data_IF_311630956342
#
_entry.id   IF_311630956342
#
_cell.length_a   1.000
_cell.length_b   1.000
_cell.length_c   1.000
_cell.angle_alpha   90.00
_cell.angle_beta   90.00
_cell.angle_gamma   90.00
#
_symmetry.space_group_name_H-M   'P 1'
#
loop_
_entity.id
_entity.type
_entity.pdbx_description
1 polymer ?
#
# COMPACT_ATOMS: atom_id res chain seq x y z
N UNK A 1 21.90 44.13 40.37
CA UNK A 1 21.87 44.16 42.18
C UNK A 1 21.22 42.49 42.63
N UNK A 2 19.75 42.98 42.08
CA UNK A 2 19.02 41.73 42.79
C UNK A 2 19.28 40.27 42.08
N UNK A 3 19.60 39.98 40.94
CA UNK A 3 19.71 39.09 39.97
C UNK A 3 21.04 37.46 40.70
N UNK A 4 21.98 38.52 41.76
CA UNK A 4 23.23 38.35 42.00
C UNK A 4 22.53 37.70 43.79
N UNK A 5 21.88 38.44 44.14
CA UNK A 5 20.81 37.64 45.45
C UNK A 5 20.46 36.35 45.57
N UNK A 6 19.37 36.15 44.25
CA UNK A 6 19.12 34.79 44.42
C UNK A 6 19.78 33.69 43.28
N UNK A 7 21.09 34.21 42.89
CA UNK A 7 22.33 33.61 41.96
C UNK A 7 21.52 32.75 40.64
N UNK A 8 20.35 33.68 40.51
CA UNK A 8 19.65 32.97 38.89
C UNK A 8 20.11 34.34 37.64
N UNK A 9 20.34 33.58 36.60
CA UNK A 9 20.36 34.25 35.57
C UNK A 9 19.38 35.04 34.98
N UNK A 10 19.34 36.29 34.11
CA UNK A 10 18.18 36.97 33.80
C UNK A 10 17.33 36.11 32.92
N UNK A 11 18.09 35.01 31.96
CA UNK A 11 17.23 34.72 31.18
C UNK A 11 16.19 33.56 31.56
N UNK A 12 16.54 33.22 32.72
CA UNK A 12 15.47 32.20 33.67
C UNK A 12 14.66 33.03 34.08
N UNK A 13 14.75 34.17 34.61
CA UNK A 13 13.80 35.14 35.47
C UNK A 13 12.67 35.55 33.95
N UNK A 14 13.46 36.04 33.02
CA UNK A 14 12.23 36.79 32.09
C UNK A 14 11.75 35.56 31.12
N UNK A 15 12.37 34.27 31.52
CA UNK A 15 11.46 33.16 30.34
C UNK A 15 10.32 32.71 31.45
N UNK A 16 10.59 32.55 32.85
CA UNK A 16 9.83 32.34 34.04
C UNK A 16 8.65 33.05 33.82
N UNK A 17 8.55 34.34 33.95
CA UNK A 17 8.04 35.46 33.86
C UNK A 17 7.15 35.13 32.34
N UNK A 18 7.80 34.97 31.58
CA UNK A 18 6.79 35.00 30.18
C UNK A 18 5.57 33.94 30.11
N UNK A 19 6.35 32.78 31.11
CA UNK A 19 4.90 31.61 30.97
C UNK A 19 4.65 31.52 32.67
N UNK A 20 4.81 32.43 33.06
CA UNK A 20 3.83 32.94 34.01
C UNK A 20 2.18 33.45 33.91
N UNK A 21 1.36 31.98 34.48
CA UNK A 21 -0.51 32.08 33.66
C UNK A 21 -1.00 33.25 35.09
N UNK A 22 0.19 33.63 36.16
CA UNK A 22 -1.36 33.94 37.32
C UNK A 22 -1.27 32.82 38.71
N UNK A 23 -1.64 31.92 38.12
CA UNK A 23 -1.80 30.40 39.25
C UNK A 23 -0.10 30.47 39.95
N UNK A 24 -0.16 30.32 41.02
CA UNK A 24 0.89 29.19 42.18
C UNK A 24 1.82 28.31 41.09
N UNK A 25 1.08 27.59 40.42
CA UNK A 25 1.75 26.27 39.90
C UNK A 25 2.26 26.47 38.47
N UNK A 26 3.47 26.36 38.35
CA UNK A 26 4.30 26.19 37.11
C UNK A 26 3.39 25.12 36.18
N UNK A 27 3.02 25.28 34.83
CA UNK A 27 2.49 24.59 34.01
C UNK A 27 3.88 23.54 33.79
N UNK A 28 3.44 22.43 33.50
CA UNK A 28 3.98 20.79 33.47
C UNK A 28 4.95 20.84 32.07
N UNK A 29 6.36 20.67 32.20
CA UNK A 29 7.06 20.82 30.90
C UNK A 29 6.82 19.98 30.17
N UNK A 30 6.78 20.63 28.80
CA UNK A 30 6.36 19.70 27.73
C UNK A 30 7.34 19.19 26.85
N UNK A 31 8.45 19.95 27.12
CA UNK A 31 9.99 19.15 26.20
C UNK A 31 9.90 18.02 26.24
N UNK A 32 10.45 16.75 24.90
CA UNK A 32 10.28 15.78 24.60
C UNK A 32 9.04 15.44 25.04
N UNK A 33 8.09 15.87 24.65
CA UNK A 33 6.47 15.22 25.07
C UNK A 33 5.81 15.28 23.93
N UNK A 34 6.61 15.33 22.81
CA UNK A 34 6.11 15.41 21.04
C UNK A 34 5.64 13.92 21.21
N UNK A 35 4.33 14.36 21.19
CA UNK A 35 3.74 12.95 20.65
C UNK A 35 3.40 13.20 18.85
N UNK A 36 3.87 12.20 18.24
CA UNK A 36 3.92 11.77 17.05
C UNK A 36 2.58 11.79 16.66
N UNK A 37 1.79 12.33 16.02
CA UNK A 37 0.59 12.09 16.08
C UNK A 37 0.45 10.34 15.01
N UNK A 38 0.11 9.73 15.41
CA UNK A 38 0.45 8.21 15.22
C UNK A 38 -0.57 8.22 13.60
N UNK A 39 0.13 7.79 12.66
CA UNK A 39 -0.31 7.24 11.32
C UNK A 39 -1.10 6.72 11.13
N UNK A 40 -2.31 7.45 11.19
CA UNK A 40 -3.63 7.09 11.90
C UNK A 40 -3.73 6.71 10.32
N UNK A 41 -3.50 5.49 9.81
CA UNK A 41 -4.51 5.26 8.21
C UNK A 41 -5.91 4.89 8.39
N UNK A 42 -6.95 5.61 8.16
CA UNK A 42 -8.45 5.91 8.15
C UNK A 42 -8.90 4.52 7.40
N UNK A 43 -9.37 3.88 8.00
CA UNK A 43 -10.76 2.47 7.57
C UNK A 43 -10.99 2.78 6.24
N UNK A 44 -11.38 4.25 6.10
CA UNK A 44 -12.06 4.44 4.40
C UNK A 44 -11.03 4.63 3.48
N UNK A 45 -9.98 4.83 3.89
CA UNK A 45 -8.54 5.07 3.27
C UNK A 45 -8.34 3.60 2.56
N UNK A 46 -8.21 3.04 3.53
CA UNK A 46 -7.49 1.24 3.49
C UNK A 46 -8.66 1.05 2.55
N UNK A 47 -10.07 1.00 2.31
CA UNK A 47 -11.01 0.14 1.56
C UNK A 47 -10.83 1.10 -0.05
N UNK A 48 -10.62 2.21 0.03
CA UNK A 48 -10.53 2.84 -1.37
C UNK A 48 -9.32 2.43 -1.93
N UNK A 49 -8.41 2.08 -1.22
CA UNK A 49 -6.92 1.63 -1.83
C UNK A 49 -6.77 0.09 -2.13
N UNK A 50 -7.90 -0.55 -1.49
CA UNK A 50 -8.14 -2.30 -1.54
C UNK A 50 -8.97 -2.00 -2.99
N UNK A 51 -9.70 -1.13 -3.12
CA UNK A 51 -10.91 -1.33 -4.43
C UNK A 51 -10.44 -0.74 -5.75
N UNK A 52 -9.37 0.37 -5.63
CA UNK A 52 -8.37 0.55 -6.78
C UNK A 52 -7.43 -0.74 -7.01
N UNK A 53 -7.30 -1.36 -6.12
CA UNK A 53 -6.31 -2.65 -6.50
C UNK A 53 -7.18 -3.93 -7.18
N UNK A 54 -8.26 -3.86 -6.56
CA UNK A 54 -8.91 -5.17 -7.50
C UNK A 54 -9.65 -4.62 -8.49
N UNK A 55 -9.64 -3.12 -8.86
CA UNK A 55 -10.26 -2.92 -10.14
C UNK A 55 -8.62 -3.33 -11.66
N UNK A 56 -7.89 -4.00 -10.91
CA UNK A 56 -6.69 -4.73 -11.76
C UNK A 56 -7.03 -5.46 -12.10
N UNK A 57 -6.31 -6.43 -13.03
CA UNK A 57 -6.18 -7.58 -13.62
C UNK A 57 -5.02 -8.71 -12.91
N UNK A 58 -5.36 -9.17 -11.82
CA UNK A 58 -4.38 -9.45 -10.62
C UNK A 58 -4.50 -11.36 -11.01
N UNK A 59 -3.00 -11.72 -11.44
CA UNK A 59 -2.48 -12.52 -11.97
C UNK A 59 -1.82 -13.50 -10.97
N UNK A 60 -2.19 -14.69 -10.55
CA UNK A 60 -1.47 -15.83 -10.00
C UNK A 60 -0.38 -16.37 -11.13
N UNK A 61 0.75 -16.57 -10.03
CA UNK A 61 1.95 -17.45 -10.70
C UNK A 61 1.69 -18.72 -11.56
N UNK A 62 2.05 -19.18 -12.70
CA UNK A 62 1.68 -20.18 -13.35
C UNK A 62 2.03 -21.47 -12.99
N UNK A 63 4.13 -21.58 -12.71
CA UNK A 63 4.42 -22.59 -12.48
C UNK A 63 5.06 -22.53 -10.95
N UNK A 64 5.39 -21.38 -10.22
CA UNK A 64 5.80 -21.41 -8.96
C UNK A 64 4.84 -22.05 -8.06
N UNK A 65 5.44 -22.90 -6.87
CA UNK A 65 5.27 -24.10 -6.17
C UNK A 65 3.63 -23.37 -5.21
N UNK A 66 3.39 -24.33 -5.05
CA UNK A 66 1.74 -23.94 -4.48
C UNK A 66 2.30 -23.41 -2.90
N UNK A 67 3.21 -23.08 -2.33
CA UNK A 67 3.34 -22.53 -1.19
C UNK A 67 3.10 -20.91 -1.59
N UNK A 68 3.42 -20.53 -2.40
CA UNK A 68 3.56 -18.93 -2.54
C UNK A 68 1.97 -18.44 -3.30
N UNK A 69 1.37 -17.43 -2.20
CA UNK A 69 0.30 -16.93 -2.15
C UNK A 69 0.32 -15.25 -3.00
N UNK A 70 1.77 -15.41 -3.98
CA UNK A 70 1.97 -14.32 -4.53
C UNK A 70 1.21 -13.81 -5.93
N UNK A 71 0.81 -12.07 -5.54
CA UNK A 71 0.14 -12.16 -7.31
C UNK A 71 0.69 -10.94 -7.74
N UNK A 72 0.35 -10.92 -9.28
CA UNK A 72 1.28 -9.93 -9.85
C UNK A 72 0.09 -9.40 -11.03
N UNK A 73 0.60 -7.77 -11.08
CA UNK A 73 -0.01 -7.33 -12.22
C UNK A 73 0.49 -7.26 -13.71
N UNK A 74 -0.29 -7.37 -14.54
CA UNK A 74 0.04 -6.85 -15.94
C UNK A 74 1.06 -5.76 -16.74
N UNK A 75 -0.41 -5.10 -15.93
CA UNK A 75 -0.50 -3.57 -16.79
C UNK A 75 0.66 -2.79 -16.45
N UNK A 76 0.40 -2.68 -15.00
CA UNK A 76 1.45 -2.01 -14.19
C UNK A 76 2.81 -2.45 -13.73
N UNK A 77 3.82 -1.56 -14.15
CA UNK A 77 5.17 -1.65 -13.87
C UNK A 77 5.89 -1.70 -12.55
N UNK A 78 5.10 -0.78 -11.58
CA UNK A 78 5.57 -0.24 -10.15
C UNK A 78 4.47 0.42 -9.19
N UNK A 79 4.55 0.64 -8.19
CA UNK A 79 3.92 1.18 -6.90
C UNK A 79 3.59 2.58 -7.36
N UNK A 80 4.76 3.23 -7.57
CA UNK A 80 4.33 4.98 -7.85
C UNK A 80 3.84 5.25 -9.40
N UNK A 81 3.50 4.42 -9.89
CA UNK A 81 2.78 4.19 -11.16
C UNK A 81 1.45 3.90 -10.67
N UNK A 82 1.18 3.20 -9.92
CA UNK A 82 -0.30 2.81 -9.31
C UNK A 82 -1.08 3.78 -8.51
N UNK A 83 -0.22 4.53 -7.65
CA UNK A 83 -0.20 5.69 -7.01
C UNK A 83 -0.90 7.07 -7.72
N UNK A 84 -0.17 6.81 -9.08
CA UNK A 84 -0.51 7.77 -9.88
C UNK A 84 -2.28 7.69 -10.43
N UNK A 85 -2.32 6.49 -10.89
CA UNK A 85 -3.40 6.03 -11.64
C UNK A 85 -4.41 5.86 -10.41
N UNK A 86 -4.11 5.87 -9.10
CA UNK A 86 -5.22 5.73 -7.90
C UNK A 86 -5.55 7.95 -8.07
N UNK A 87 -4.90 8.47 -7.60
CA UNK A 87 -5.24 9.22 -7.76
C UNK A 87 -6.26 10.40 -9.01
N UNK A 88 -6.22 9.67 -10.33
CA UNK A 88 -7.05 9.82 -11.18
C UNK A 88 -8.31 9.19 -11.13
N UNK A 89 -8.10 7.84 -10.81
CA UNK A 89 -9.38 7.29 -10.30
C UNK A 89 -10.03 7.64 -9.41
N UNK A 90 -9.37 8.12 -8.28
CA UNK A 90 -10.20 8.79 -6.87
C UNK A 90 -11.45 9.42 -7.33
N UNK A 91 -12.33 8.88 -6.56
CA UNK A 91 -14.19 9.58 -6.68
C UNK A 91 -14.18 9.89 -5.31
N UNK A 92 -14.44 10.97 -4.80
CA UNK A 92 -14.82 12.18 -3.97
C UNK A 92 -15.74 11.78 -3.48
N UNK A 93 -16.81 11.45 -4.12
CA UNK A 93 -18.53 11.26 -3.83
C UNK A 93 -18.44 9.78 -3.57
N UNK A 94 -17.51 9.00 -3.37
CA UNK A 94 -17.64 7.28 -3.02
C UNK A 94 -17.32 7.40 -1.70
N UNK A 95 -15.64 7.74 -1.40
CA UNK A 95 -14.92 8.22 -0.44
C UNK A 95 -14.43 9.42 0.34
N UNK A 96 -14.53 9.44 1.57
CA UNK A 96 -14.40 10.44 2.08
C UNK A 96 -12.63 11.42 2.32
N UNK A 97 -11.77 10.05 2.42
CA UNK A 97 -10.21 9.95 2.64
C UNK A 97 -9.71 9.45 1.67
N UNK A 98 -8.58 9.50 1.40
CA UNK A 98 -7.63 9.32 0.16
C UNK A 98 -6.20 9.36 0.47
N UNK A 99 -5.62 8.05 0.35
CA UNK A 99 -4.08 8.19 0.33
C UNK A 99 -2.92 9.32 -0.40
N UNK A 100 -2.60 10.13 0.71
CA UNK A 100 -2.34 11.96 0.57
C UNK A 100 -0.87 11.13 -0.29
N UNK A 101 -0.03 10.54 0.19
CA UNK A 101 1.61 10.26 0.00
C UNK A 101 1.76 8.89 -0.27
N UNK A 102 2.46 8.33 -1.51
CA UNK A 102 3.43 7.42 -1.91
C UNK A 102 3.57 6.26 -1.30
N UNK A 103 3.31 6.71 -0.44
CA UNK A 103 4.56 5.77 1.31
C UNK A 103 3.25 5.24 1.83
N UNK A 104 2.18 6.09 2.37
CA UNK A 104 1.19 5.60 2.56
C UNK A 104 0.56 4.28 1.96
N UNK A 105 0.14 4.81 0.24
CA UNK A 105 -0.35 4.15 -0.08
C UNK A 105 0.34 2.39 -0.50
N UNK A 106 1.58 2.87 -0.10
CA UNK A 106 2.44 1.52 -0.35
C UNK A 106 2.44 0.34 1.12
N UNK A 107 2.58 1.36 1.98
CA UNK A 107 1.98 0.71 3.13
C UNK A 107 0.63 -0.39 3.20
N UNK A 108 -0.40 0.65 2.87
CA UNK A 108 -1.72 0.13 2.55
C UNK A 108 -1.52 -1.34 1.72
N UNK A 109 -0.71 -1.06 0.47
CA UNK A 109 -0.77 -1.89 -0.47
C UNK A 109 -0.26 -3.54 0.05
N UNK A 110 0.82 -3.19 0.42
CA UNK A 110 1.96 -4.28 1.06
C UNK A 110 1.49 -4.84 2.46
N UNK A 111 0.26 -4.02 3.40
CA UNK A 111 -0.21 -4.83 4.95
C UNK A 111 -1.13 -5.69 3.73
N UNK A 112 -2.47 -5.34 2.82
CA UNK A 112 -3.21 -5.67 2.40
C UNK A 112 -3.41 -7.00 1.91
N UNK A 113 -1.85 -6.94 0.94
CA UNK A 113 -1.77 -7.53 -0.35
C UNK A 113 0.08 -7.88 -0.72
N UNK A 114 -0.22 -9.22 -1.11
CA UNK A 114 1.35 -9.71 -1.91
C UNK A 114 1.12 -9.56 -2.97
N UNK A 115 1.59 -8.50 -3.62
CA UNK A 115 1.95 -8.23 -5.08
C UNK A 115 3.26 -8.12 -5.44
N UNK A 116 3.49 -8.67 -6.43
CA UNK A 116 5.21 -8.55 -7.70
C UNK A 116 4.80 -7.75 -8.55
N UNK A 117 5.38 -6.75 -8.78
CA UNK A 117 5.47 -6.02 -9.91
C UNK A 117 6.02 -6.63 -10.85
N UNK A 118 6.42 -7.46 -10.92
CA UNK A 118 7.70 -8.06 -11.75
C UNK A 118 7.82 -9.53 -11.97
N UNK A 119 6.81 -9.99 -12.92
CA UNK A 119 6.85 -11.59 -13.38
C UNK A 119 7.98 -12.38 -13.46
N UNK A 120 8.13 -13.53 -12.72
CA UNK A 120 9.44 -14.19 -12.77
C UNK A 120 9.76 -15.07 -13.78
N UNK A 121 11.28 -15.04 -14.70
CA UNK A 121 11.18 -15.47 -16.00
C UNK A 121 10.67 -16.59 -16.13
N UNK A 122 10.55 -17.67 -14.80
CA UNK A 122 10.58 -18.93 -14.39
C UNK A 122 9.18 -19.36 -15.06
N UNK A 123 8.14 -18.21 -14.49
CA UNK A 123 6.44 -18.36 -14.94
C UNK A 123 6.15 -18.06 -16.33
N UNK A 124 6.96 -18.19 -17.43
CA UNK A 124 6.27 -18.16 -18.56
C UNK A 124 5.81 -19.03 -19.02
N UNK A 125 4.96 -19.56 -19.62
CA UNK A 125 4.44 -20.41 -20.21
C UNK A 125 4.40 -20.42 -21.95
N UNK A 126 5.20 -21.20 -22.59
CA UNK A 126 5.22 -21.53 -23.85
C UNK A 126 3.96 -20.85 -24.78
N UNK A 127 2.56 -21.72 -24.46
CA UNK A 127 1.17 -21.15 -25.22
C UNK A 127 0.87 -19.83 -24.31
N UNK A 128 0.77 -19.19 -23.21
CA UNK A 128 0.81 -18.71 -23.09
C UNK A 128 1.19 -17.27 -23.50
N UNK A 129 2.57 -17.36 -23.92
CA UNK A 129 3.71 -16.14 -24.42
C UNK A 129 3.70 -16.34 -25.75
N UNK A 130 3.30 -17.08 -26.81
CA UNK A 130 2.70 -17.45 -27.75
C UNK A 130 1.71 -16.19 -28.64
N UNK A 131 0.63 -16.39 -27.54
CA UNK A 131 -0.68 -15.53 -27.52
C UNK A 131 -0.13 -14.61 -27.39
N UNK A 132 0.58 -14.25 -26.16
CA UNK A 132 0.82 -12.97 -25.73
C UNK A 132 1.38 -11.96 -26.54
N UNK A 133 2.39 -12.81 -27.33
CA UNK A 133 3.31 -11.68 -27.90
C UNK A 133 3.13 -11.62 -29.55
N UNK A 134 2.00 -12.39 -29.69
CA UNK A 134 1.04 -11.80 -31.14
C UNK A 134 0.28 -10.86 -31.22
N UNK A 135 0.21 -9.08 -31.67
CA UNK A 135 -0.91 -9.09 -31.91
C UNK A 135 -2.17 -9.51 -33.06
N UNK A 136 -1.71 -10.37 -33.63
CA UNK A 136 -2.79 -10.97 -33.94
C UNK A 136 -3.13 -12.37 -34.56
N UNK A 137 -3.27 -13.24 -33.01
CA UNK A 137 -3.20 -14.41 -32.91
C UNK A 137 -4.54 -15.13 -34.05
N UNK A 138 -3.63 -16.14 -34.40
CA UNK A 138 -4.93 -17.34 -35.45
C UNK A 138 -5.93 -17.87 -34.61
N UNK A 139 -6.57 -18.47 -35.17
CA UNK A 139 -7.85 -19.09 -34.43
C UNK A 139 -7.94 -19.96 -34.20
N UNK A 140 -6.67 -20.92 -34.25
CA UNK A 140 -5.71 -22.38 -34.00
C UNK A 140 -5.51 -21.86 -32.25
N UNK A 141 -4.23 -20.74 -32.83
CA UNK A 141 -3.71 -20.46 -31.31
C UNK A 141 -4.27 -19.75 -30.37
N UNK A 142 -5.51 -19.06 -30.68
CA UNK A 142 -7.03 -18.84 -29.65
C UNK A 142 -7.71 -19.84 -28.74
N UNK A 143 -7.17 -20.63 -30.14
CA UNK A 143 -8.28 -21.95 -29.34
C UNK A 143 -7.63 -22.70 -28.40
N UNK A 144 -6.59 -23.13 -28.57
CA UNK A 144 -5.18 -23.93 -28.01
C UNK A 144 -5.24 -22.92 -26.40
N UNK A 145 -5.23 -21.85 -26.80
CA UNK A 145 -4.82 -20.51 -25.16
C UNK A 145 -6.60 -21.09 -24.32
N UNK A 146 -7.38 -21.12 -25.31
CA UNK A 146 -8.95 -21.31 -24.14
C UNK A 146 -9.08 -22.17 -23.11
N UNK A 147 -8.40 -23.57 -24.51
CA UNK A 147 -8.12 -25.14 -23.97
C UNK A 147 -7.18 -25.17 -22.65
N UNK A 148 -6.47 -24.32 -22.84
CA UNK A 148 -5.09 -24.21 -21.81
C UNK A 148 -5.52 -23.36 -20.57
N UNK A 149 -6.63 -22.54 -20.78
CA UNK A 149 -7.16 -21.71 -19.81
C UNK A 149 -8.01 -22.23 -18.96
N UNK A 150 -8.83 -23.15 -19.63
CA UNK A 150 -10.32 -23.98 -19.08
C UNK A 150 -9.19 -24.94 -18.13
N UNK A 151 -8.39 -26.08 -18.61
CA UNK A 151 -7.61 -27.33 -17.97
C UNK A 151 -6.54 -26.23 -17.12
N UNK A 152 -6.25 -25.39 -16.51
CA UNK A 152 -6.04 -24.33 -15.73
C UNK A 152 -6.76 -24.69 -14.78
N UNK A 153 -7.87 -23.81 -15.19
CA UNK A 153 -9.10 -23.73 -13.83
C UNK A 153 -9.46 -24.93 -13.20
N UNK A 154 -9.81 -26.23 -14.05
CA UNK A 154 -10.07 -27.67 -13.81
C UNK A 154 -9.33 -28.03 -12.27
N UNK A 155 -8.03 -27.96 -13.17
CA UNK A 155 -6.49 -28.54 -12.13
C UNK A 155 -6.15 -27.73 -11.05
N UNK A 156 -7.28 -25.97 -10.34
CA UNK A 156 -7.20 -25.17 -9.38
C UNK A 156 -8.32 -25.25 -8.75
N UNK A 157 -9.57 -25.48 -9.13
CA UNK A 157 -10.89 -26.00 -8.39
C UNK A 157 -10.63 -27.35 -7.93
N UNK A 158 -9.97 -28.38 -8.28
CA UNK A 158 -9.30 -29.74 -7.40
C UNK A 158 -8.65 -29.90 -6.24
N UNK A 159 -7.79 -28.49 -6.53
CA UNK A 159 -6.23 -28.71 -5.17
C UNK A 159 -7.15 -27.71 -4.22
N UNK A 160 -7.87 -27.34 -4.31
CA UNK A 160 -8.48 -25.85 -2.92
C UNK A 160 -9.63 -26.91 -2.24
N UNK A 161 -10.66 -28.44 -3.36
CA UNK A 161 -11.24 -29.10 -2.50
C UNK A 161 -10.79 -30.12 -1.69
N UNK A 162 -9.29 -30.20 -1.75
CA UNK A 162 -8.49 -31.23 -1.35
C UNK A 162 -7.94 -30.52 0.30
N UNK A 163 -8.15 -29.29 0.93
CA UNK A 163 -7.47 -28.94 1.99
C UNK A 163 -8.69 -28.32 2.64
N UNK A 164 -9.27 -29.38 3.08
CA UNK A 164 -10.60 -29.09 4.12
C UNK A 164 -9.77 -30.37 5.40
#
# INVERSE_FOLDING_TARGET
MFLNTISAGERIVTTSWKKYDGEMTVSDDKRGKYIHKANVMDEEMIRSVCDHVKSFSLVESHYIRKDSKKLYLEDVKSASRMFNLYSEWFDSDKYRNKASTKRQYRDILNANFNIGFHKPKKDLCDVCHVYCNKEIPTEEEKSAFLKHQSAKKSCSCTKTAGQK
#
